data_IF_663220445899
#
_entry.id   IF_663220445899
#
_cell.length_a   1.000
_cell.length_b   1.000
_cell.length_c   1.000
_cell.angle_alpha   90.00
_cell.angle_beta   90.00
_cell.angle_gamma   90.00
#
_symmetry.space_group_name_H-M   'P 1'
#
loop_
_entity.id
_entity.type
_entity.pdbx_description
1 polymer ?
#
# COMPACT_ATOMS: atom_id res chain seq x y z
N UNK A 1 -6.55 -23.44 19.42
CA UNK A 1 -7.29 -22.39 18.66
C UNK A 1 -6.09 -21.26 17.72
N UNK A 2 -5.67 -21.56 16.95
CA UNK A 2 -5.25 -20.74 15.80
C UNK A 2 -5.21 -21.17 14.47
N UNK A 3 -6.08 -20.26 14.22
CA UNK A 3 -7.05 -20.39 12.66
C UNK A 3 -5.73 -20.22 11.16
N UNK A 4 -5.31 -21.36 10.49
CA UNK A 4 -4.82 -21.33 9.49
C UNK A 4 -5.29 -22.23 8.41
N UNK A 5 -4.77 -21.61 7.09
CA UNK A 5 -5.14 -22.32 6.07
C UNK A 5 -4.16 -22.36 5.60
N UNK A 6 -4.21 -23.77 5.02
CA UNK A 6 -3.06 -24.62 3.88
C UNK A 6 -3.75 -24.60 2.04
N UNK A 7 -2.80 -23.96 1.08
CA UNK A 7 -3.54 -24.21 -0.31
C UNK A 7 -2.47 -25.05 -0.87
N UNK A 8 -2.53 -26.30 -1.15
CA UNK A 8 -1.57 -27.17 -1.91
C UNK A 8 -1.72 -27.13 -3.08
N UNK A 9 -1.06 -26.92 -4.24
CA UNK A 9 -0.61 -27.05 -5.58
C UNK A 9 0.26 -28.43 -5.76
N UNK A 10 -0.06 -29.12 -6.92
CA UNK A 10 0.59 -29.97 -7.19
C UNK A 10 1.69 -30.10 -7.71
N UNK A 11 2.08 -28.48 -8.78
CA UNK A 11 3.55 -28.47 -9.66
C UNK A 11 3.34 -26.84 -9.46
N UNK A 12 3.92 -26.02 -9.69
CA UNK A 12 4.09 -24.36 -9.64
C UNK A 12 4.40 -24.29 -10.65
N UNK A 13 3.15 -24.07 -11.75
CA UNK A 13 3.28 -23.40 -13.38
C UNK A 13 2.54 -22.24 -13.39
N UNK A 14 2.94 -21.75 -14.59
CA UNK A 14 2.47 -20.23 -15.07
C UNK A 14 0.55 -20.32 -14.86
N UNK A 15 0.62 -21.66 -15.11
CA UNK A 15 -1.49 -21.91 -14.71
C UNK A 15 -1.79 -22.11 -12.79
N UNK A 16 -1.09 -22.54 -12.72
CA UNK A 16 -1.00 -22.22 -11.24
C UNK A 16 -0.86 -21.09 -10.24
N UNK A 17 0.37 -20.67 -10.66
CA UNK A 17 0.46 -19.28 -10.00
C UNK A 17 -0.67 -18.13 -10.76
N UNK A 18 -1.22 -18.29 -11.80
CA UNK A 18 -2.01 -17.69 -12.53
C UNK A 18 -3.58 -17.59 -11.38
N UNK A 19 -3.82 -18.83 -10.84
CA UNK A 19 -4.91 -19.01 -10.13
C UNK A 19 -4.86 -18.75 -8.76
N UNK A 20 -3.32 -18.57 -8.58
CA UNK A 20 -2.97 -18.20 -6.72
C UNK A 20 -3.57 -16.36 -6.60
N UNK A 21 -2.64 -16.12 -7.83
CA UNK A 21 -2.82 -14.62 -7.75
C UNK A 21 -4.08 -13.94 -7.73
N UNK A 22 -5.17 -14.68 -8.80
CA UNK A 22 -6.52 -14.27 -9.13
C UNK A 22 -7.44 -14.73 -7.81
N UNK A 23 -7.05 -15.96 -6.83
CA UNK A 23 -7.61 -16.01 -5.87
C UNK A 23 -7.72 -15.01 -4.81
N UNK A 24 -6.68 -14.25 -4.74
CA UNK A 24 -5.67 -13.16 -3.74
C UNK A 24 -6.80 -11.94 -4.06
N UNK A 25 -6.68 -11.97 -5.73
CA UNK A 25 -7.49 -10.52 -5.95
C UNK A 25 -8.60 -10.82 -6.11
N UNK A 26 -9.32 -12.09 -6.16
CA UNK A 26 -11.03 -12.04 -6.00
C UNK A 26 -11.31 -11.75 -3.74
N UNK A 27 -10.46 -12.42 -3.36
CA UNK A 27 -10.22 -12.39 -2.16
C UNK A 27 -9.94 -10.78 -1.32
N UNK A 28 -9.50 -10.14 -1.85
CA UNK A 28 -9.60 -8.67 -1.60
C UNK A 28 -10.68 -7.77 -2.11
N UNK A 29 -11.19 -8.35 -3.55
CA UNK A 29 -12.13 -7.60 -3.86
C UNK A 29 -13.54 -7.73 -2.96
N UNK A 30 -14.12 -9.37 -2.72
CA UNK A 30 -15.12 -10.10 -2.25
C UNK A 30 -14.96 -9.08 -0.75
N UNK A 31 -13.91 -9.04 0.17
CA UNK A 31 -13.83 -8.04 1.46
C UNK A 31 -14.36 -6.78 1.06
N UNK A 32 -13.39 -6.09 0.16
CA UNK A 32 -14.57 -4.48 -0.03
C UNK A 32 -15.30 -4.68 0.23
N UNK A 33 -15.95 -5.43 -0.91
CA UNK A 33 -17.61 -5.58 -0.88
C UNK A 33 -18.28 -5.89 0.11
N UNK A 34 -17.74 -6.53 0.71
CA UNK A 34 -18.26 -6.98 2.02
C UNK A 34 -18.37 -5.73 2.95
N UNK A 35 -17.29 -4.97 2.89
CA UNK A 35 -17.07 -3.85 3.84
C UNK A 35 -17.60 -2.49 3.70
N UNK A 36 -18.42 -2.37 2.17
CA UNK A 36 -18.19 -1.93 1.66
C UNK A 36 -17.60 -0.19 1.34
N UNK A 37 -16.60 -0.79 0.94
CA UNK A 37 -14.90 0.10 0.61
C UNK A 37 -14.75 -0.08 -1.04
N UNK A 38 -14.08 0.72 -1.65
CA UNK A 38 -13.62 0.76 -2.62
C UNK A 38 -12.29 -0.08 -2.88
N UNK A 39 -11.77 -1.34 -3.29
CA UNK A 39 -10.55 -1.52 -3.87
C UNK A 39 -10.00 -1.02 -4.50
N UNK A 40 -10.65 -0.38 -5.35
CA UNK A 40 -9.75 -0.10 -6.90
C UNK A 40 -9.42 1.29 -6.20
N UNK A 41 -9.26 2.10 -5.67
CA UNK A 41 -8.59 3.46 -5.33
C UNK A 41 -7.46 3.88 -4.48
N UNK A 42 -6.69 4.74 -4.61
CA UNK A 42 -5.67 5.12 -3.78
C UNK A 42 -5.55 6.75 -2.93
N UNK A 43 -6.45 7.43 -2.74
CA UNK A 43 -6.31 8.56 -2.32
C UNK A 43 -5.16 8.92 -1.19
N UNK A 44 -5.10 7.94 -0.37
CA UNK A 44 -4.13 8.10 0.72
C UNK A 44 -2.88 8.19 0.48
N UNK A 45 -2.22 8.06 -1.30
CA UNK A 45 -1.58 8.49 -1.62
C UNK A 45 -0.81 10.08 -2.13
N UNK A 46 -1.36 11.05 -2.09
CA UNK A 46 -1.37 11.67 -2.94
C UNK A 46 -1.00 12.84 -1.72
N UNK A 47 -1.22 13.05 -0.59
CA UNK A 47 -0.84 14.06 0.54
C UNK A 47 0.83 13.48 0.59
N UNK A 48 1.13 12.38 0.41
CA UNK A 48 2.73 12.28 0.60
C UNK A 48 3.15 12.77 -0.11
N UNK A 49 3.03 12.73 -1.83
CA UNK A 49 3.58 12.80 -2.56
C UNK A 49 3.76 14.77 -3.30
N UNK A 50 2.51 15.02 -2.35
CA UNK A 50 2.65 16.67 -2.67
C UNK A 50 3.73 17.33 -1.14
N UNK A 51 3.41 16.51 0.11
CA UNK A 51 4.17 16.49 1.59
C UNK A 51 5.93 16.68 0.64
N UNK A 52 6.81 15.38 -0.08
CA UNK A 52 7.39 15.00 -0.37
C UNK A 52 8.07 16.26 -1.42
N UNK A 53 6.97 16.39 -2.14
CA UNK A 53 7.26 17.30 -3.60
C UNK A 53 7.78 18.77 -3.07
N UNK A 54 7.13 18.94 -1.85
CA UNK A 54 7.43 20.52 -0.95
C UNK A 54 8.39 20.24 -0.80
N UNK A 55 8.67 19.39 0.36
CA UNK A 55 9.89 19.43 1.22
C UNK A 55 11.25 19.51 -0.11
N UNK A 56 11.25 18.63 -1.45
CA UNK A 56 12.21 18.54 -2.13
C UNK A 56 12.38 20.21 -2.81
N UNK A 57 11.55 21.09 -2.98
CA UNK A 57 11.24 22.35 -3.97
C UNK A 57 12.25 23.37 -2.72
N UNK A 58 12.06 23.07 -1.45
CA UNK A 58 12.06 23.91 -0.57
C UNK A 58 11.03 25.56 -0.45
N UNK A 59 11.10 26.23 0.81
CA UNK A 59 10.01 27.29 0.49
C UNK A 59 9.11 27.10 1.36
N UNK A 60 8.42 25.87 2.09
CA UNK A 60 7.70 25.66 2.96
C UNK A 60 7.96 25.14 4.28
N UNK A 61 7.04 26.22 5.18
CA UNK A 61 7.20 25.50 7.11
C UNK A 61 6.34 24.94 7.00
N UNK A 62 7.36 23.59 7.60
CA UNK A 62 6.58 22.38 8.55
C UNK A 62 6.56 22.64 9.71
N UNK A 63 5.94 21.81 10.17
CA UNK A 63 5.84 21.58 11.74
C UNK A 63 7.20 21.41 12.05
N UNK A 64 7.21 22.03 13.79
CA UNK A 64 8.95 22.09 14.08
C UNK A 64 9.49 20.67 13.91
N UNK A 65 9.09 19.44 14.05
CA UNK A 65 9.64 18.09 13.87
C UNK A 65 9.82 17.84 12.36
N UNK A 66 9.58 17.74 11.94
CA UNK A 66 9.63 18.02 9.57
C UNK A 66 11.09 19.06 10.04
N UNK A 67 10.75 20.27 10.11
CA UNK A 67 11.82 21.12 9.80
C UNK A 67 13.31 20.96 10.10
N UNK A 68 13.15 20.30 11.62
CA UNK A 68 14.74 19.70 12.64
C UNK A 68 15.01 18.45 11.47
N UNK A 69 14.31 17.85 11.25
CA UNK A 69 14.52 17.04 10.25
C UNK A 69 15.18 17.03 9.18
N UNK A 70 14.36 17.71 8.27
CA UNK A 70 14.80 18.52 6.83
C UNK A 70 16.44 19.10 7.38
N UNK A 71 16.58 19.86 8.42
CA UNK A 71 17.76 20.68 8.04
C UNK A 71 18.93 19.44 8.69
N UNK A 72 18.45 18.40 9.71
CA UNK A 72 19.48 17.73 10.08
C UNK A 72 20.30 16.29 7.91
N UNK A 73 18.97 16.29 7.72
CA UNK A 73 19.23 15.50 6.58
C UNK A 73 20.00 15.78 5.09
N UNK A 74 19.92 17.23 5.26
CA UNK A 74 20.75 18.46 4.22
C UNK A 74 21.20 19.74 4.24
N UNK A 75 21.48 19.91 5.53
CA UNK A 75 22.13 20.82 6.22
C UNK A 75 23.35 20.51 6.61
#
# INVERSE_FOLDING_TARGET
DRPSSTLLLDDLDARTLGALIAFYEHRVFVNGVLLGINSFDQFGVELGKEMAKAAEKGGQTFDPSTDDLIKRAFG
#
